data_IF_638601740524
#
_entry.id   IF_638601740524
#
_cell.length_a   1.000
_cell.length_b   1.000
_cell.length_c   1.000
_cell.angle_alpha   90.00
_cell.angle_beta   90.00
_cell.angle_gamma   90.00
#
_symmetry.space_group_name_H-M   'P 1'
#
loop_
_entity.id
_entity.type
_entity.pdbx_description
1 polymer ?
#
# COMPACT_ATOMS: atom_id res chain seq x y z
N UNK A 1 26.90 -5.25 -29.37
CA UNK A 1 26.46 -4.69 -28.79
C UNK A 1 25.77 -4.87 -27.51
N UNK A 2 25.88 -5.40 -26.17
CA UNK A 2 25.64 -6.33 -25.07
C UNK A 2 23.72 -5.58 -24.12
N UNK A 3 23.25 -5.96 -24.83
CA UNK A 3 22.03 -5.70 -24.08
C UNK A 3 22.14 -4.80 -23.31
N UNK A 4 21.27 -3.44 -22.29
CA UNK A 4 21.98 -3.03 -21.11
C UNK A 4 21.09 -2.92 -20.52
N UNK A 5 21.58 -4.01 -19.62
CA UNK A 5 20.44 -4.68 -18.62
C UNK A 5 19.79 -3.15 -17.56
N UNK A 6 18.72 -2.80 -17.67
CA UNK A 6 17.61 -1.92 -16.34
C UNK A 6 17.65 -3.08 -15.29
N UNK A 7 18.19 -2.51 -14.30
CA UNK A 7 17.70 -2.87 -12.66
C UNK A 7 16.66 -2.44 -12.58
N UNK A 8 16.04 -1.27 -13.27
CA UNK A 8 14.30 -1.27 -12.79
C UNK A 8 13.49 -2.14 -13.50
N UNK A 9 13.98 -3.07 -15.10
CA UNK A 9 13.06 -4.14 -15.66
C UNK A 9 13.51 -5.16 -15.04
N UNK A 10 14.52 -5.10 -14.52
CA UNK A 10 14.62 -6.35 -13.18
C UNK A 10 13.77 -6.42 -12.03
N UNK A 11 13.32 -5.22 -11.50
CA UNK A 11 12.32 -4.87 -10.56
C UNK A 11 10.83 -5.06 -10.50
N UNK A 12 10.74 -4.59 -12.14
CA UNK A 12 9.17 -4.66 -12.70
C UNK A 12 9.26 -6.37 -12.55
N UNK A 13 10.04 -6.95 -13.03
CA UNK A 13 9.69 -8.27 -13.26
C UNK A 13 9.43 -8.99 -12.01
N UNK A 14 9.94 -8.89 -11.29
CA UNK A 14 9.83 -9.25 -9.40
C UNK A 14 8.91 -8.88 -9.06
N UNK A 15 8.00 -7.40 -9.62
CA UNK A 15 6.50 -7.11 -8.99
C UNK A 15 5.76 -8.19 -9.91
N UNK A 16 5.78 -8.38 -11.46
CA UNK A 16 4.89 -9.13 -12.23
C UNK A 16 5.12 -10.62 -11.65
N UNK A 17 5.83 -11.25 -10.97
CA UNK A 17 6.28 -12.41 -10.98
C UNK A 17 5.18 -12.75 -8.92
N UNK A 18 5.32 -11.36 -8.51
CA UNK A 18 4.87 -11.10 -6.93
C UNK A 18 3.38 -11.51 -7.43
N UNK A 19 2.58 -10.62 -8.30
CA UNK A 19 1.53 -10.92 -8.84
C UNK A 19 1.18 -11.97 -9.16
N UNK A 20 1.60 -12.84 -9.94
CA UNK A 20 1.51 -13.93 -10.22
C UNK A 20 1.55 -15.00 -9.08
N UNK A 21 2.36 -14.98 -8.47
CA UNK A 21 2.07 -16.10 -7.42
C UNK A 21 1.00 -15.83 -6.29
N UNK A 22 0.23 -14.03 -5.98
CA UNK A 22 -0.90 -13.81 -5.63
C UNK A 22 -1.58 -14.68 -6.16
N UNK A 23 -1.94 -14.43 -7.62
CA UNK A 23 -3.00 -15.15 -8.25
C UNK A 23 -3.08 -16.77 -8.30
N UNK A 24 -2.10 -17.49 -8.49
CA UNK A 24 -2.03 -18.82 -8.21
C UNK A 24 -1.86 -19.57 -7.14
N UNK A 25 -1.02 -18.99 -5.64
CA UNK A 25 -1.72 -19.71 -4.83
C UNK A 25 -2.54 -19.39 -3.52
N UNK A 26 -2.73 -18.00 -4.07
CA UNK A 26 -3.92 -17.06 -2.40
C UNK A 26 -5.14 -17.18 -3.27
N UNK A 27 -5.38 -17.11 -4.55
CA UNK A 27 -6.37 -17.04 -5.68
C UNK A 27 -7.32 -17.94 -6.16
N UNK A 28 -5.82 -18.93 -6.76
CA UNK A 28 -6.05 -20.48 -6.90
C UNK A 28 -6.98 -21.13 -6.52
N UNK A 29 -6.84 -22.80 -7.51
CA UNK A 29 -7.52 -23.51 -6.20
C UNK A 29 -7.10 -23.67 -5.65
N UNK A 30 -5.68 -23.91 -4.89
CA UNK A 30 -5.32 -24.17 -3.34
C UNK A 30 -5.66 -22.90 -2.37
N UNK A 31 -5.99 -22.11 -2.70
CA UNK A 31 -5.97 -21.03 -1.91
C UNK A 31 -6.86 -20.95 -1.41
N UNK A 32 -7.94 -21.56 -0.81
CA UNK A 32 -8.92 -21.89 0.27
C UNK A 32 -10.52 -20.94 -0.23
N UNK A 33 -10.35 -20.42 -1.55
CA UNK A 33 -11.36 -19.82 -1.70
C UNK A 33 -12.20 -20.06 -2.86
N UNK A 34 -13.58 -20.58 -2.51
CA UNK A 34 -14.54 -21.50 -3.09
C UNK A 34 -15.48 -20.80 -3.59
N UNK A 35 -15.91 -19.51 -3.55
CA UNK A 35 -17.07 -18.43 -4.03
C UNK A 35 -16.38 -17.56 -4.80
N UNK A 36 -16.64 -17.35 -6.23
CA UNK A 36 -16.67 -16.67 -7.75
C UNK A 36 -16.19 -15.20 -6.96
N UNK A 37 -17.13 -14.34 -6.19
CA UNK A 37 -17.38 -13.64 -5.78
C UNK A 37 -16.14 -13.20 -4.83
N UNK A 38 -15.67 -14.02 -3.96
CA UNK A 38 -14.72 -13.70 -2.94
C UNK A 38 -12.82 -13.97 -4.09
N UNK A 39 -12.78 -14.46 -5.14
CA UNK A 39 -11.94 -14.94 -5.89
C UNK A 39 -11.54 -13.11 -6.42
N UNK A 40 -12.58 -12.81 -7.18
CA UNK A 40 -12.61 -11.54 -7.71
C UNK A 40 -12.26 -10.41 -6.97
N UNK A 41 -12.64 -10.65 -5.74
CA UNK A 41 -12.91 -9.41 -4.68
C UNK A 41 -11.19 -9.91 -4.26
N UNK A 42 -10.74 -10.65 -4.18
CA UNK A 42 -9.28 -10.88 -3.46
C UNK A 42 -8.27 -10.06 -4.77
N UNK A 43 -8.75 -10.52 -5.89
CA UNK A 43 -7.61 -9.51 -6.88
C UNK A 43 -8.03 -8.12 -6.90
N UNK A 44 -9.56 -7.86 -6.68
CA UNK A 44 -9.43 -6.44 -6.27
C UNK A 44 -8.93 -5.97 -5.02
N UNK A 45 -8.45 -6.75 -4.51
CA UNK A 45 -8.30 -6.47 -2.73
C UNK A 45 -6.30 -5.90 -3.35
N UNK A 46 -5.70 -7.13 -3.98
CA UNK A 46 -4.50 -7.36 -4.30
C UNK A 46 -4.21 -6.01 -5.21
N UNK A 47 -4.80 -5.65 -5.85
CA UNK A 47 -4.69 -3.99 -6.45
C UNK A 47 -4.81 -3.24 -6.06
N UNK A 48 -5.65 -2.97 -4.60
CA UNK A 48 -5.84 -1.53 -3.63
C UNK A 48 -4.30 -1.64 -2.96
N UNK A 49 -4.34 -2.96 -2.65
CA UNK A 49 -2.51 -3.19 -1.77
C UNK A 49 -1.56 -2.75 -2.65
N UNK A 50 -1.11 -2.92 -3.72
CA UNK A 50 -0.57 -2.31 -5.09
C UNK A 50 -0.70 -0.91 -4.80
N UNK A 51 -1.65 -0.10 -5.31
CA UNK A 51 -1.79 0.94 -5.07
C UNK A 51 -1.50 1.69 -3.85
N UNK A 52 -1.76 1.68 -2.73
CA UNK A 52 -1.07 1.77 -1.17
C UNK A 52 -0.13 1.69 -1.52
N UNK A 53 0.93 0.47 -1.97
CA UNK A 53 2.62 0.12 -1.57
C UNK A 53 3.05 1.45 -2.42
N UNK A 54 2.11 1.98 -3.82
CA UNK A 54 3.10 2.72 -4.71
C UNK A 54 3.03 4.15 -4.32
N UNK A 55 2.04 4.72 -3.66
CA UNK A 55 1.74 5.86 -2.56
C UNK A 55 2.96 6.11 -1.55
N UNK A 56 2.83 5.02 -0.70
CA UNK A 56 3.89 4.78 0.58
C UNK A 56 5.44 4.93 -0.20
N UNK A 57 5.91 4.07 -0.67
CA UNK A 57 7.13 3.34 -0.78
C UNK A 57 7.81 3.94 -2.19
N UNK A 58 7.01 3.93 -3.43
CA UNK A 58 7.64 4.24 -4.49
C UNK A 58 7.49 5.49 -4.41
N UNK A 59 6.70 6.07 -4.50
CA UNK A 59 6.32 7.66 -4.49
C UNK A 59 6.70 8.84 -3.20
N UNK A 60 6.48 7.90 -2.20
CA UNK A 60 7.37 8.51 -0.60
C UNK A 60 8.65 8.61 -0.88
N UNK A 61 9.07 9.92 -0.47
CA UNK A 61 9.93 10.43 -0.58
C UNK A 61 10.38 10.85 1.51
N UNK A 62 11.10 9.73 1.78
CA UNK A 62 11.45 10.22 3.27
C UNK A 62 12.48 11.43 3.83
N UNK A 63 12.95 12.01 2.23
CA UNK A 63 13.39 13.64 2.56
C UNK A 63 12.55 14.87 2.56
N UNK A 64 11.60 14.38 2.04
CA UNK A 64 10.53 15.67 2.05
C UNK A 64 9.13 14.49 1.98
N UNK A 65 9.12 14.36 3.30
CA UNK A 65 7.81 13.69 3.61
C UNK A 65 6.32 13.70 3.50
N UNK A 66 5.97 13.37 3.11
CA UNK A 66 4.00 14.00 2.87
C UNK A 66 3.03 13.55 3.45
N UNK A 67 2.10 13.50 4.09
CA UNK A 67 0.41 12.29 4.48
C UNK A 67 -0.15 12.04 3.23
N UNK A 68 0.18 10.52 2.90
CA UNK A 68 -1.08 10.06 1.81
C UNK A 68 -2.04 8.95 2.44
N UNK A 69 -3.64 9.09 1.74
CA UNK A 69 -4.09 8.79 2.23
C UNK A 69 -4.30 6.97 2.54
N UNK A 70 -4.51 6.61 3.21
CA UNK A 70 -4.07 4.73 3.20
C UNK A 70 -5.69 4.00 2.25
N UNK A 71 -6.91 4.67 3.02
CA UNK A 71 -7.77 3.93 2.32
C UNK A 71 -8.98 4.98 2.15
N UNK A 72 -9.82 4.59 1.41
CA UNK A 72 -10.73 5.62 0.85
C UNK A 72 -11.87 5.03 0.68
N UNK A 73 -13.27 5.35 0.09
CA UNK A 73 -14.18 4.79 -0.15
C UNK A 73 -14.63 3.93 -1.23
N UNK A 74 -13.08 3.73 -2.43
CA UNK A 74 -13.01 2.94 -3.38
C UNK A 74 -11.61 2.25 -2.93
N UNK A 75 -11.22 2.65 -2.03
CA UNK A 75 -9.63 1.21 -2.02
C UNK A 75 -9.49 0.89 -0.39
N UNK A 76 -9.70 -0.34 -0.19
CA UNK A 76 -9.48 -0.89 1.21
C UNK A 76 -8.16 -1.39 1.34
N UNK A 77 -8.40 -1.71 2.88
CA UNK A 77 -6.76 -1.99 2.91
C UNK A 77 -7.22 -3.07 4.37
N UNK A 78 -6.95 -3.94 4.30
CA UNK A 78 -7.51 -5.16 5.37
C UNK A 78 -8.60 -5.03 6.30
N UNK A 79 -8.34 -5.13 7.72
CA UNK A 79 -10.32 -4.96 7.88
C UNK A 79 -10.09 -3.05 8.49
N UNK A 80 -10.23 -1.90 7.50
CA UNK A 80 -10.21 -1.04 8.31
C UNK A 80 -11.17 -0.65 8.66
N UNK A 81 -11.12 0.40 9.31
CA UNK A 81 -12.29 1.02 10.54
C UNK A 81 -13.02 2.14 9.41
N UNK A 82 -14.41 2.01 8.38
CA UNK A 82 -14.66 2.91 7.91
C UNK A 82 -15.06 4.54 8.27
N UNK A 83 -15.21 4.50 9.52
CA UNK A 83 -15.36 5.66 10.33
C UNK A 83 -14.28 6.44 10.63
N UNK A 84 -12.95 6.01 10.13
CA UNK A 84 -11.57 6.37 10.12
C UNK A 84 -11.39 6.80 8.77
N UNK A 85 -9.80 8.09 9.00
CA UNK A 85 -9.16 8.32 8.13
C UNK A 85 -8.07 8.38 8.58
N UNK A 86 -7.16 6.92 8.09
CA UNK A 86 -5.92 6.95 8.27
C UNK A 86 -4.71 7.17 7.10
N UNK A 87 -3.80 7.82 7.44
CA UNK A 87 -2.34 9.14 6.54
C UNK A 87 -1.31 8.22 7.21
N UNK A 88 -0.46 7.94 6.03
CA UNK A 88 0.57 7.30 6.08
C UNK A 88 2.35 8.91 5.43
N UNK A 89 3.21 8.61 6.34
CA UNK A 89 3.99 9.27 5.76
C UNK A 89 4.99 8.34 6.09
N UNK A 90 6.00 8.34 5.31
CA UNK A 90 7.47 7.89 5.01
C UNK A 90 8.32 8.56 5.76
N UNK A 91 9.32 8.31 6.98
CA UNK A 91 10.22 9.18 7.68
C UNK A 91 10.94 8.76 7.90
N UNK A 92 12.76 9.39 8.36
CA UNK A 92 13.67 8.57 8.99
C UNK A 92 13.95 8.70 10.21
N UNK A 93 14.20 7.57 11.14
CA UNK A 93 14.81 7.53 12.20
C UNK A 93 15.30 8.30 12.70
N UNK A 94 16.52 9.26 11.76
CA UNK A 94 17.30 10.00 12.13
C UNK A 94 17.12 11.62 12.27
N UNK A 95 16.37 11.80 11.61
CA UNK A 95 15.84 13.20 11.96
C UNK A 95 14.30 13.67 13.08
N UNK A 96 14.65 14.81 13.10
CA UNK A 96 13.42 15.98 13.44
C UNK A 96 12.50 16.37 12.83
N UNK A 97 10.85 15.78 12.77
CA UNK A 97 10.05 16.52 11.87
C UNK A 97 8.75 17.37 12.70
N UNK A 98 7.85 18.44 11.94
CA UNK A 98 6.88 18.84 13.08
C UNK A 98 5.91 18.54 12.47
N UNK A 99 4.67 18.10 12.94
CA UNK A 99 3.65 18.10 12.23
C UNK A 99 2.38 19.13 12.64
N UNK A 100 1.87 20.29 11.67
CA UNK A 100 1.35 21.15 12.04
C UNK A 100 0.19 21.31 11.17
N UNK A 101 -1.01 22.18 11.64
CA UNK A 101 -2.08 21.87 10.68
C UNK A 101 -3.20 22.75 11.54
N UNK A 102 -4.35 22.66 11.22
CA UNK A 102 -6.10 22.38 12.08
C UNK A 102 -6.33 20.95 12.36
N UNK A 103 -6.70 20.80 13.82
CA UNK A 103 -6.82 19.69 14.58
C UNK A 103 -8.63 19.38 14.12
N UNK A 104 -9.37 20.07 13.52
CA UNK A 104 -10.69 19.54 13.35
C UNK A 104 -11.58 19.64 14.43
N UNK A 105 -12.57 18.84 14.13
CA UNK A 105 -13.74 18.34 15.13
C UNK A 105 -13.86 17.47 15.14
N UNK A 106 -12.84 16.10 15.07
CA UNK A 106 -12.69 14.71 14.67
C UNK A 106 -12.77 14.08 16.46
N UNK A 107 -13.36 13.35 16.61
CA UNK A 107 -13.81 13.04 18.08
C UNK A 107 -12.30 11.98 18.56
N UNK A 108 -11.45 11.31 17.83
CA UNK A 108 -10.33 11.10 18.30
C UNK A 108 -9.12 11.37 17.12
N UNK A 109 -8.02 11.39 17.14
CA UNK A 109 -6.54 11.69 16.40
C UNK A 109 -5.83 11.10 17.39
N UNK A 110 -5.25 10.25 16.58
CA UNK A 110 -3.83 9.55 17.23
C UNK A 110 -2.87 9.84 16.01
N UNK A 111 -1.17 9.67 16.17
CA UNK A 111 -0.07 9.63 15.55
C UNK A 111 0.84 8.25 16.04
N UNK A 112 0.98 7.44 15.24
CA UNK A 112 1.77 6.53 15.58
C UNK A 112 2.74 6.16 14.65
N UNK A 113 4.15 5.89 15.42
CA UNK A 113 5.32 5.57 14.74
C UNK A 113 5.70 4.28 14.70
N UNK A 114 6.15 4.25 13.52
CA UNK A 114 6.10 2.62 13.04
C UNK A 114 7.73 2.09 12.59
N UNK A 115 8.46 1.53 13.14
CA UNK A 115 9.88 1.19 13.12
C UNK A 115 10.10 -0.45 12.59
#
# INVERSE_FOLDING_TARGET
MTPRSLESRAAFERLLDTLREISDRQLGPDGGIDEEIDAVEGYRNALHLLSVATDCYLEGDPERPAFVRLVAPTRKMMGDNPDALYHFARVRGDRRYRVSGRRGSEDYLSFTLHG
#
